data_IF_917610892513
#
_entry.id   IF_917610892513
#
_cell.length_a   1.000
_cell.length_b   1.000
_cell.length_c   1.000
_cell.angle_alpha   90.00
_cell.angle_beta   90.00
_cell.angle_gamma   90.00
#
_symmetry.space_group_name_H-M   'P 1'
#
loop_
_entity.id
_entity.type
_entity.pdbx_description
1 polymer ?
#
# COMPACT_ATOMS: atom_id res chain seq x y z
N UNK A 1 -23.10 9.56 -1.18
CA UNK A 1 -22.67 8.31 -0.58
C UNK A 1 -22.67 7.15 -1.48
N UNK A 2 -21.96 6.49 -2.01
CA UNK A 2 -21.79 5.23 -2.55
C UNK A 2 -21.30 4.29 -2.75
N UNK A 3 -21.37 3.03 -2.91
CA UNK A 3 -20.84 1.92 -2.83
C UNK A 3 -19.08 2.18 -3.66
N UNK A 4 -18.11 1.11 -3.48
CA UNK A 4 -17.02 0.58 -4.01
C UNK A 4 -16.65 -0.39 -3.96
N UNK A 5 -16.87 -0.78 -5.69
CA UNK A 5 -16.58 -2.47 -5.61
C UNK A 5 -15.07 -2.54 -5.87
N UNK A 6 -14.51 -3.17 -5.05
CA UNK A 6 -13.02 -3.19 -5.20
C UNK A 6 -12.31 -3.67 -6.52
N UNK A 7 -13.27 -5.03 -7.33
CA UNK A 7 -12.97 -5.97 -8.25
C UNK A 7 -12.83 -4.83 -9.47
N UNK A 8 -13.90 -3.92 -9.64
CA UNK A 8 -14.15 -3.12 -10.71
C UNK A 8 -13.08 -2.07 -10.92
N UNK A 9 -13.05 -1.54 -9.60
CA UNK A 9 -11.63 -0.71 -9.25
C UNK A 9 -10.15 -0.77 -9.43
N UNK A 10 -9.77 -2.14 -9.10
CA UNK A 10 -8.70 -2.73 -9.64
C UNK A 10 -8.37 -2.99 -10.94
N UNK A 11 -9.60 -3.41 -11.80
CA UNK A 11 -9.28 -3.70 -13.36
C UNK A 11 -9.21 -2.31 -14.18
N UNK A 12 -9.02 -1.34 -13.80
CA UNK A 12 -8.95 -0.08 -14.04
C UNK A 12 -7.73 0.36 -14.30
N UNK A 13 -6.79 -0.36 -13.94
CA UNK A 13 -5.46 -0.58 -14.08
C UNK A 13 -4.10 -1.41 -13.96
N UNK A 14 -3.31 -1.36 -14.27
CA UNK A 14 -2.13 -2.27 -14.88
C UNK A 14 -0.79 -2.37 -13.58
N UNK A 15 -0.59 -1.07 -13.81
CA UNK A 15 1.26 -1.10 -13.08
C UNK A 15 1.09 -0.91 -11.99
N UNK A 16 2.36 -1.00 -11.35
CA UNK A 16 2.96 -1.99 -10.24
C UNK A 16 3.20 -0.77 -8.82
N UNK A 17 3.08 -0.82 -8.33
CA UNK A 17 3.90 0.28 -6.80
C UNK A 17 3.24 1.69 -7.04
N UNK A 18 1.94 1.73 -7.88
CA UNK A 18 1.59 3.08 -7.86
C UNK A 18 0.30 3.07 -7.49
N UNK A 19 0.00 3.56 -6.31
CA UNK A 19 -1.33 3.86 -5.49
C UNK A 19 -2.06 4.65 -5.88
N UNK A 20 -3.84 4.12 -6.14
CA UNK A 20 -4.70 5.33 -6.71
C UNK A 20 -5.62 5.15 -5.58
N UNK A 21 -6.21 6.83 -5.22
CA UNK A 21 -6.99 6.97 -4.46
C UNK A 21 -8.38 6.90 -4.47
N UNK A 22 -9.04 5.53 -4.20
CA UNK A 22 -10.36 5.39 -4.26
C UNK A 22 -11.59 5.92 -3.41
N UNK A 23 -11.21 6.48 -2.40
CA UNK A 23 -11.64 7.33 -1.30
C UNK A 23 -11.10 7.96 -0.31
N UNK A 24 -11.51 8.70 0.80
CA UNK A 24 -11.29 9.16 2.00
C UNK A 24 -11.82 9.50 2.55
N UNK A 25 -11.47 9.13 4.07
CA UNK A 25 -12.09 8.65 4.82
C UNK A 25 -11.51 9.92 6.34
N UNK A 26 -11.80 11.23 6.57
CA UNK A 26 -11.38 12.21 7.24
C UNK A 26 -10.09 12.35 6.63
N UNK A 27 -9.20 12.36 7.59
CA UNK A 27 -7.65 12.52 7.17
C UNK A 27 -6.79 11.98 6.61
N UNK A 28 -7.04 10.74 5.96
CA UNK A 28 -7.16 9.31 5.72
C UNK A 28 -7.70 9.01 3.98
N UNK A 29 -6.57 8.63 3.64
CA UNK A 29 -7.19 7.79 1.98
C UNK A 29 -7.25 6.40 2.13
N UNK A 30 -8.44 5.99 1.55
CA UNK A 30 -8.50 4.56 0.90
C UNK A 30 -7.65 4.35 -0.70
N UNK A 31 -6.56 4.05 -0.59
CA UNK A 31 -5.90 3.50 -1.90
C UNK A 31 -6.15 2.26 -2.08
N UNK A 32 -5.88 1.97 -3.53
CA UNK A 32 -5.90 0.52 -4.14
C UNK A 32 -4.20 0.46 -4.70
N UNK A 33 -3.55 -0.68 -4.42
CA UNK A 33 -2.58 -0.54 -5.01
C UNK A 33 -2.09 -2.10 -5.77
N UNK A 34 -1.50 -2.28 -6.78
CA UNK A 34 -1.19 -3.62 -6.95
C UNK A 34 0.11 -3.76 -6.97
N UNK A 35 1.10 -4.60 -6.26
CA UNK A 35 2.03 -5.04 -5.93
C UNK A 35 2.59 -6.31 -6.82
N UNK A 36 4.23 -6.21 -7.37
CA UNK A 36 4.65 -7.37 -7.69
C UNK A 36 6.28 -7.47 -7.83
N UNK A 37 6.95 -7.50 -6.85
CA UNK A 37 8.16 -8.03 -7.23
C UNK A 37 8.42 -6.99 -5.76
N UNK A 38 10.09 -6.85 -5.26
CA UNK A 38 10.42 -6.50 -4.20
C UNK A 38 10.47 -4.64 -4.77
N UNK A 39 9.83 -3.93 -3.08
CA UNK A 39 10.05 -2.43 -3.11
C UNK A 39 11.41 -2.35 -2.90
N UNK A 40 11.51 -1.27 -1.87
CA UNK A 40 12.06 -0.86 -1.04
C UNK A 40 12.34 -0.42 0.14
N UNK A 41 13.39 -0.40 0.92
CA UNK A 41 13.32 -0.08 2.67
C UNK A 41 13.16 1.05 2.74
N UNK A 42 12.40 1.12 3.73
CA UNK A 42 11.38 3.19 3.98
C UNK A 42 10.69 2.52 5.05
N UNK A 43 10.48 3.86 5.30
CA UNK A 43 9.98 4.14 7.05
C UNK A 43 9.17 5.30 6.80
N UNK A 44 7.85 5.82 7.42
CA UNK A 44 7.01 6.94 7.26
C UNK A 44 7.08 7.79 9.02
N UNK A 45 7.47 8.85 9.08
CA UNK A 45 8.45 9.16 9.88
C UNK A 45 6.82 9.62 11.06
N UNK A 46 5.93 9.65 10.56
CA UNK A 46 4.78 10.56 11.09
C UNK A 46 3.80 9.75 10.67
N UNK A 47 3.43 8.63 9.93
CA UNK A 47 2.43 8.01 9.49
C UNK A 47 2.20 6.82 10.25
N UNK A 48 1.12 6.25 10.50
CA UNK A 48 0.81 4.72 10.29
C UNK A 48 0.51 4.18 9.12
N UNK A 49 0.92 3.05 8.53
CA UNK A 49 0.20 2.04 7.55
C UNK A 49 -0.50 0.84 7.66
N UNK A 50 -1.78 1.17 7.28
CA UNK A 50 -2.79 0.03 7.19
C UNK A 50 -2.58 -0.85 5.83
N UNK A 51 -1.56 -2.57 5.80
CA UNK A 51 -2.30 -3.09 4.23
C UNK A 51 -3.30 -4.24 4.58
N UNK A 52 -4.27 -4.08 3.68
CA UNK A 52 -5.65 -4.86 3.52
C UNK A 52 -5.02 -5.84 2.25
N UNK A 53 -4.93 -6.81 2.08
CA UNK A 53 -4.59 -8.24 1.49
C UNK A 53 -6.17 -8.47 0.76
N UNK A 54 -6.56 -8.13 -0.86
CA UNK A 54 -7.79 -8.21 -1.49
C UNK A 54 -7.51 -9.79 -1.78
N UNK A 55 -6.19 -10.09 -2.54
CA UNK A 55 -6.14 -10.78 -2.95
C UNK A 55 -4.34 -11.20 -3.31
N UNK A 56 -3.96 -12.40 -3.42
CA UNK A 56 -2.28 -13.05 -2.90
C UNK A 56 -2.14 -13.17 -1.44
N UNK A 57 -0.77 -12.58 -2.18
CA UNK A 57 -0.39 -12.87 -0.65
C UNK A 57 0.99 -12.01 -0.39
N UNK A 58 1.01 -10.70 0.74
CA UNK A 58 2.48 -10.08 0.93
C UNK A 58 2.97 -10.26 1.90
N UNK A 59 4.60 -10.12 1.77
CA UNK A 59 5.73 -10.59 2.70
C UNK A 59 6.06 -9.14 2.96
N UNK A 60 5.47 -8.71 4.02
CA UNK A 60 6.12 -7.24 5.09
C UNK A 60 7.42 -7.92 5.53
N UNK A 61 8.60 -7.38 5.21
CA UNK A 61 10.02 -7.86 5.78
C UNK A 61 10.22 -6.35 7.25
N UNK A 62 10.41 -7.08 8.18
CA UNK A 62 10.93 -5.63 8.95
C UNK A 62 12.14 -6.18 9.26
N UNK A 63 13.14 -5.18 9.85
CA UNK A 63 14.87 -5.45 10.42
C UNK A 63 14.88 -6.78 10.95
N UNK A 64 13.89 -6.90 11.77
CA UNK A 64 14.19 -8.29 12.89
C UNK A 64 13.15 -9.23 12.61
N UNK A 65 12.18 -9.18 11.64
CA UNK A 65 11.29 -10.43 11.06
C UNK A 65 10.57 -10.00 9.86
N UNK A 66 10.03 -11.44 9.18
CA UNK A 66 8.96 -10.96 8.39
C UNK A 66 7.66 -11.03 8.90
N UNK A 67 6.65 -10.62 8.17
CA UNK A 67 5.31 -10.92 8.47
C UNK A 67 4.42 -10.88 6.74
N UNK A 68 4.15 -12.11 7.15
CA UNK A 68 3.35 -12.49 5.68
C UNK A 68 1.88 -11.70 6.42
N UNK A 69 0.99 -11.20 4.98
CA UNK A 69 -0.09 -10.98 4.73
C UNK A 69 -0.64 -11.61 4.08
N UNK A 70 -2.26 -12.64 4.08
CA UNK A 70 -2.60 -13.29 3.68
C UNK A 70 -4.09 -12.73 3.25
N UNK A 71 -4.47 -13.58 2.10
CA UNK A 71 -5.84 -12.87 1.13
C UNK A 71 -6.84 -12.68 2.56
N UNK A 72 -7.75 -11.36 2.82
CA UNK A 72 -8.60 -11.31 3.80
C UNK A 72 -7.63 -10.96 4.82
N UNK A 73 -6.13 -10.87 5.14
CA UNK A 73 -5.77 -10.38 6.27
C UNK A 73 -5.44 -8.58 6.54
N UNK A 74 -5.38 -8.23 7.27
CA UNK A 74 -4.73 -6.63 7.38
C UNK A 74 -3.52 -6.89 8.31
N UNK A 75 -1.89 -5.99 8.02
CA UNK A 75 -1.49 -5.66 9.01
C UNK A 75 -0.86 -3.85 9.17
N UNK A 76 -1.18 -3.60 10.34
CA UNK A 76 -0.41 -2.03 10.42
C UNK A 76 1.02 -2.02 11.02
N UNK A 77 1.30 -1.14 9.75
CA UNK A 77 2.97 -0.73 10.09
C UNK A 77 2.71 0.69 10.73
N UNK A 78 3.60 0.70 11.63
CA UNK A 78 3.74 1.99 12.71
C UNK A 78 4.62 2.94 11.74
N UNK A 79 4.29 4.07 12.50
CA UNK A 79 5.11 4.77 12.15
C UNK A 79 6.78 4.79 12.36
N UNK A 80 7.45 5.30 11.72
CA UNK A 80 9.05 5.21 12.10
C UNK A 80 9.24 3.77 12.16
N UNK A 81 8.98 2.19 11.85
CA UNK A 81 9.17 1.20 11.26
C UNK A 81 9.56 1.03 10.03
N UNK A 82 10.97 0.56 9.77
CA UNK A 82 11.46 0.13 8.47
C UNK A 82 10.95 -0.69 8.27
N UNK A 83 10.59 -1.17 7.05
CA UNK A 83 9.56 -2.41 5.82
C UNK A 83 9.80 -2.36 4.43
N UNK A 84 10.25 -3.61 4.20
CA UNK A 84 10.41 -3.86 2.62
C UNK A 84 9.32 -4.62 2.38
N UNK A 85 8.38 -4.30 1.60
CA UNK A 85 6.94 -4.92 0.85
C UNK A 85 7.88 -5.58 -0.57
N UNK A 86 7.49 -6.82 -0.38
CA UNK A 86 7.78 -8.11 -1.14
C UNK A 86 6.48 -8.95 -1.91
N UNK A 87 6.13 -8.77 -3.04
CA UNK A 87 5.29 -9.73 -3.32
C UNK A 87 5.49 -10.10 -4.48
N UNK A 88 5.62 -11.78 -4.41
CA UNK A 88 6.39 -12.65 -5.41
C UNK A 88 5.77 -13.02 -6.64
N UNK A 89 4.34 -12.82 -6.25
CA UNK A 89 3.43 -12.84 -7.44
C UNK A 89 2.40 -11.55 -6.92
N UNK A 90 1.56 -11.44 -8.33
CA UNK A 90 0.96 -10.11 -7.92
C UNK A 90 -0.41 -10.10 -7.15
N UNK A 91 -0.10 -9.52 -6.16
CA UNK A 91 -0.92 -8.60 -5.09
C UNK A 91 -1.78 -7.53 -5.10
N UNK A 92 -3.47 -7.57 -4.63
CA UNK A 92 -4.19 -6.40 -4.61
C UNK A 92 -4.00 -5.97 -3.13
N UNK A 93 -3.64 -4.93 -3.08
CA UNK A 93 -3.78 -4.33 -1.54
C UNK A 93 -4.43 -2.92 -1.51
N UNK A 94 -5.35 -3.18 -0.65
CA UNK A 94 -6.01 -1.53 -0.21
C UNK A 94 -5.35 -1.08 1.39
N UNK A 95 -4.60 0.13 0.81
CA UNK A 95 -4.12 0.76 1.90
C UNK A 95 -5.03 1.87 2.85
N UNK A 96 -4.82 1.58 3.85
CA UNK A 96 -5.18 3.39 4.43
C UNK A 96 -4.52 3.83 4.77
N UNK A 97 -3.99 4.74 4.93
CA UNK A 97 -3.31 5.80 5.51
C UNK A 97 -3.39 7.43 5.50
N UNK A 98 -2.45 8.22 5.89
CA UNK A 98 -2.64 9.91 6.22
C UNK A 98 -2.55 10.30 4.76
N UNK A 99 -3.51 11.16 4.87
CA UNK A 99 -3.35 11.68 3.12
C UNK A 99 -1.95 12.41 3.39
N UNK A 100 -1.25 12.73 4.13
CA UNK A 100 -0.01 13.38 3.84
C UNK A 100 1.41 11.96 3.74
N UNK A 101 0.73 10.97 3.52
CA UNK A 101 1.39 9.93 3.21
C UNK A 101 2.56 9.58 1.42
N UNK A 102 3.72 9.54 1.47
CA UNK A 102 4.38 9.24 0.42
C UNK A 102 4.83 7.76 0.54
N UNK A 103 4.76 7.01 -0.68
CA UNK A 103 4.41 5.88 -0.85
C UNK A 103 6.28 4.99 -0.89
N UNK A 104 7.14 6.02 -0.37
CA UNK A 104 7.90 5.69 -0.61
C UNK A 104 8.90 6.26 0.61
N UNK A 105 7.82 6.82 1.77
CA UNK A 105 8.20 7.19 2.97
C UNK A 105 9.50 8.34 2.98
N UNK A 106 10.15 7.83 3.79
CA UNK A 106 12.15 8.99 3.74
C UNK A 106 13.05 8.85 2.76
N UNK A 107 12.29 7.84 1.55
CA UNK A 107 13.50 7.62 0.41
C UNK A 107 12.70 8.20 -0.62
N UNK A 108 13.44 8.77 -1.96
CA UNK A 108 12.80 9.66 -3.12
C UNK A 108 13.83 8.56 -3.87
N UNK A 109 12.91 7.89 -5.29
CA UNK A 109 13.94 7.45 -5.67
C UNK A 109 12.71 7.01 -6.98
N UNK A 110 13.16 6.35 -8.07
CA UNK A 110 12.29 6.20 -9.34
C UNK A 110 10.76 5.67 -9.10
N UNK A 111 10.68 4.70 -7.66
CA UNK A 111 9.39 4.47 -7.72
C UNK A 111 8.56 5.55 -6.96
N UNK A 112 8.98 6.81 -6.54
CA UNK A 112 7.86 7.71 -5.50
C UNK A 112 7.09 8.47 -6.22
N UNK A 113 6.34 8.36 -5.86
CA UNK A 113 4.60 9.37 -6.76
C UNK A 113 4.20 10.01 -5.86
N UNK A 114 4.88 11.24 -5.96
CA UNK A 114 4.10 12.24 -5.20
C UNK A 114 2.12 12.81 -5.63
N UNK A 115 1.89 13.00 -6.59
CA UNK A 115 0.46 13.21 -7.32
C UNK A 115 0.14 11.66 -7.78
N UNK A 116 -0.96 11.12 -6.81
CA UNK A 116 -1.69 10.21 -7.02
C UNK A 116 -3.04 10.40 -8.19
N UNK A 117 -2.83 9.64 -8.88
CA UNK A 117 -4.21 9.66 -10.01
C UNK A 117 -5.50 8.83 -8.78
N UNK A 118 -6.53 9.46 -8.99
CA UNK A 118 -8.16 9.07 -7.71
C UNK A 118 -8.49 8.30 -9.11
N UNK A 119 -9.38 7.23 -8.59
CA UNK A 119 -10.48 6.15 -9.57
C UNK A 119 -11.78 6.42 -8.96
#
# INVERSE_FOLDING_TARGET
MQSVNLAQKFALFDDYWSPKIAGALNDAYVKLVKLKGEFVWHHHDSEDELFLVVKGRLLLRLRDRDVWVNEGEFAIVPKGVEHLPVARDEVHVVLIEPKSTLNTGNVRNERTVEQLDSI
#
